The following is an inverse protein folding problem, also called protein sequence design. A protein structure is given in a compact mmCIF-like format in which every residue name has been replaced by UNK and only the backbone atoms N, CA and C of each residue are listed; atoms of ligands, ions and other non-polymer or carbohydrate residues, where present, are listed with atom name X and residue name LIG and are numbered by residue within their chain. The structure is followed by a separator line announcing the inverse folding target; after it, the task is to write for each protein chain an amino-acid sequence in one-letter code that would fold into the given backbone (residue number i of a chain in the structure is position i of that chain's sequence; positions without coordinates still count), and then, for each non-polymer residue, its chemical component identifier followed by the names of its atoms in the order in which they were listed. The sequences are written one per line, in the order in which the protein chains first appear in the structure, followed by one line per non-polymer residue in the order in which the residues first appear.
data_IF_034390482602
#
_entry.id   IF_034390482602
#
_cell.length_a   1.000
_cell.length_b   1.000
_cell.length_c   1.000
_cell.angle_alpha   90.00
_cell.angle_beta   90.00
_cell.angle_gamma   90.00
#
_symmetry.space_group_name_H-M   'P 1'
#
loop_
_entity.id
_entity.type
_entity.pdbx_description
1 polymer ?
#
# COMPACT_ATOMS: atom_id res chain seq x y z
N UNK A 1 -47.44 -62.30 -84.05
CA UNK A 1 -47.06 -61.32 -82.62
C UNK A 1 -46.47 -61.45 -82.16
N UNK A 2 -45.00 -61.12 -81.48
CA UNK A 2 -44.41 -61.62 -80.80
C UNK A 2 -44.10 -60.28 -79.79
N UNK A 3 -44.21 -60.43 -78.05
CA UNK A 3 -44.04 -59.71 -77.55
C UNK A 3 -42.77 -58.91 -76.82
N UNK A 4 -41.86 -58.52 -77.05
CA UNK A 4 -40.78 -58.22 -76.62
C UNK A 4 -40.90 -57.66 -75.14
N UNK A 5 -39.59 -58.54 -74.30
CA UNK A 5 -39.88 -58.62 -72.66
C UNK A 5 -38.92 -56.69 -72.65
N UNK A 6 -39.61 -56.23 -71.52
CA UNK A 6 -38.99 -55.68 -71.13
C UNK A 6 -37.74 -55.61 -69.80
N UNK A 7 -36.63 -55.26 -69.95
CA UNK A 7 -35.64 -55.35 -68.97
C UNK A 7 -35.92 -54.00 -68.17
N UNK A 8 -35.73 -54.74 -66.73
CA UNK A 8 -35.54 -53.72 -65.30
C UNK A 8 -34.53 -53.64 -65.09
N UNK A 9 -33.59 -52.19 -65.00
CA UNK A 9 -32.14 -52.45 -64.59
C UNK A 9 -32.52 -52.33 -62.86
N UNK A 10 -31.57 -53.34 -62.51
CA UNK A 10 -31.27 -53.46 -60.99
C UNK A 10 -30.55 -52.14 -60.38
N UNK A 11 -31.06 -51.33 -59.57
CA UNK A 11 -30.21 -50.59 -59.14
C UNK A 11 -29.57 -50.94 -57.81
N UNK A 12 -28.30 -51.47 -57.53
CA UNK A 12 -27.26 -51.55 -56.61
C UNK A 12 -27.17 -50.05 -55.58
N UNK A 13 -27.59 -50.34 -55.04
CA UNK A 13 -27.46 -48.74 -53.76
C UNK A 13 -26.50 -49.17 -53.12
N UNK A 14 -25.30 -48.78 -53.01
CA UNK A 14 -24.03 -49.24 -52.26
C UNK A 14 -24.03 -48.24 -50.87
N UNK A 15 -24.58 -49.10 -49.60
CA UNK A 15 -23.91 -48.43 -48.45
C UNK A 15 -22.72 -48.20 -48.50
N UNK A 16 -22.35 -46.42 -48.23
CA UNK A 16 -21.17 -46.33 -48.07
C UNK A 16 -20.98 -46.35 -46.72
N UNK A 17 -20.72 -46.93 -45.53
CA UNK A 17 -20.10 -46.85 -44.34
C UNK A 17 -18.93 -45.47 -44.23
N UNK A 18 -20.27 -44.22 -43.68
CA UNK A 18 -19.64 -43.16 -43.07
C UNK A 18 -18.41 -43.97 -41.33
N UNK A 19 -17.16 -43.96 -42.03
CA UNK A 19 -16.57 -43.99 -40.41
C UNK A 19 -16.33 -43.19 -39.31
N UNK A 20 -17.13 -42.55 -38.95
CA UNK A 20 -17.48 -41.50 -37.54
C UNK A 20 -16.00 -41.09 -37.32
N UNK A 21 -14.76 -40.11 -36.76
CA UNK A 21 -13.80 -39.54 -36.76
C UNK A 21 -13.81 -40.21 -35.45
N UNK A 22 -12.72 -40.95 -35.06
CA UNK A 22 -12.31 -41.17 -33.74
C UNK A 22 -12.03 -40.19 -33.16
N UNK A 23 -12.12 -39.58 -32.07
CA UNK A 23 -12.06 -38.44 -31.35
C UNK A 23 -10.49 -39.25 -30.50
N UNK A 24 -9.44 -38.37 -31.20
CA UNK A 24 -8.38 -38.52 -30.12
C UNK A 24 -8.51 -37.99 -29.02
N UNK A 25 -8.40 -38.99 -28.26
CA UNK A 25 -7.90 -38.31 -26.60
C UNK A 25 -7.13 -37.83 -26.56
N UNK A 26 -6.88 -36.88 -26.56
CA UNK A 26 -5.66 -35.44 -25.75
C UNK A 26 -5.38 -36.22 -24.67
N UNK A 27 -4.03 -36.78 -24.49
CA UNK A 27 -3.67 -37.27 -23.18
C UNK A 27 -3.56 -35.44 -22.66
N UNK A 28 -4.18 -35.63 -21.67
CA UNK A 28 -4.01 -34.66 -20.55
C UNK A 28 -2.74 -35.22 -19.70
N UNK A 29 -1.87 -34.87 -20.14
CA UNK A 29 -0.83 -34.84 -19.45
C UNK A 29 -1.03 -34.03 -18.29
N UNK A 30 -1.12 -34.07 -16.96
CA UNK A 30 -1.46 -32.70 -15.99
C UNK A 30 -0.19 -32.37 -15.97
N UNK A 31 -0.43 -30.65 -16.46
CA UNK A 31 0.63 -29.53 -16.27
C UNK A 31 1.00 -29.00 -15.52
N UNK A 32 1.54 -29.65 -14.29
CA UNK A 32 1.37 -29.31 -12.88
C UNK A 32 2.25 -27.64 -13.42
N UNK A 33 1.58 -26.50 -13.21
CA UNK A 33 1.66 -25.26 -13.37
C UNK A 33 2.39 -25.44 -12.09
N UNK A 34 3.64 -25.44 -11.97
CA UNK A 34 4.35 -24.87 -10.41
C UNK A 34 4.06 -22.87 -10.77
N UNK A 35 2.96 -22.48 -9.85
CA UNK A 35 3.05 -21.20 -9.79
C UNK A 35 4.35 -20.77 -8.63
N UNK A 36 5.71 -20.99 -8.95
CA UNK A 36 6.57 -20.37 -8.01
C UNK A 36 6.37 -19.05 -7.29
N UNK A 37 5.22 -18.82 -6.70
CA UNK A 37 4.70 -17.45 -5.67
C UNK A 37 5.97 -16.56 -5.15
N UNK A 38 6.39 -15.78 -5.40
CA UNK A 38 7.56 -14.86 -4.79
C UNK A 38 6.77 -14.09 -3.70
N UNK A 39 7.12 -14.06 -2.63
CA UNK A 39 6.68 -12.81 -1.60
C UNK A 39 7.78 -12.25 -1.51
N UNK A 40 7.56 -10.81 -1.69
CA UNK A 40 8.42 -9.37 -0.91
C UNK A 40 7.51 -8.82 0.03
N UNK A 41 8.56 -8.40 1.73
CA UNK A 41 8.16 -7.55 1.98
C UNK A 41 9.05 -6.61 2.45
N UNK A 42 9.10 -5.44 2.82
CA UNK A 42 9.59 -4.39 3.12
C UNK A 42 9.91 -4.51 4.95
N UNK A 43 10.84 -4.40 5.76
CA UNK A 43 11.48 -4.52 7.31
C UNK A 43 11.90 -3.09 7.50
N UNK A 44 11.48 -2.35 9.15
CA UNK A 44 12.04 -1.13 9.42
C UNK A 44 12.49 -1.66 10.53
N UNK A 45 13.94 -1.46 11.22
CA UNK A 45 14.44 -2.26 12.28
C UNK A 45 15.04 -0.77 12.75
N UNK A 46 14.66 -0.36 14.04
CA UNK A 46 14.86 0.78 14.97
C UNK A 46 14.80 0.64 15.89
N UNK A 47 15.32 1.61 16.94
CA UNK A 47 15.52 1.59 18.43
C UNK A 47 14.50 2.26 18.41
N UNK A 48 13.01 2.13 19.37
CA UNK A 48 12.35 2.86 19.72
C UNK A 48 12.71 3.96 20.99
N UNK A 49 13.83 4.34 21.11
CA UNK A 49 14.30 5.48 22.09
C UNK A 49 15.29 6.34 21.46
N UNK A 50 15.99 5.70 20.29
CA UNK A 50 17.19 6.58 19.89
C UNK A 50 16.77 6.99 18.31
N UNK A 51 15.52 6.51 18.11
CA UNK A 51 14.69 6.21 16.60
C UNK A 51 16.06 6.10 15.24
N UNK A 52 17.53 5.82 15.79
CA UNK A 52 18.27 5.24 14.99
C UNK A 52 18.11 3.80 14.60
N UNK A 53 18.16 3.80 13.09
CA UNK A 53 17.94 2.67 12.41
C UNK A 53 19.07 1.84 12.96
N UNK A 54 18.71 0.34 12.41
CA UNK A 54 19.80 -0.88 12.69
C UNK A 54 20.43 -1.07 11.08
N UNK A 55 21.37 -0.69 10.79
CA UNK A 55 21.64 -0.92 9.38
C UNK A 55 22.43 -1.97 9.12
N UNK A 56 23.31 -2.77 9.67
CA UNK A 56 24.07 -3.84 9.77
C UNK A 56 23.12 -5.02 9.74
N UNK A 57 22.14 -5.49 9.97
CA UNK A 57 21.48 -6.84 9.83
C UNK A 57 21.75 -7.57 8.55
N UNK A 58 21.99 -9.02 8.60
CA UNK A 58 21.79 -9.97 7.69
C UNK A 58 20.55 -10.67 7.50
N UNK A 59 20.21 -11.41 6.36
CA UNK A 59 19.11 -12.11 6.59
C UNK A 59 18.98 -13.56 7.65
N UNK A 60 20.06 -13.87 8.11
CA UNK A 60 20.17 -14.97 9.24
C UNK A 60 19.90 -14.08 10.47
N UNK A 61 19.66 -13.11 10.78
CA UNK A 61 19.57 -12.12 12.11
C UNK A 61 17.73 -12.33 12.42
N UNK A 62 17.46 -12.44 10.88
CA UNK A 62 15.82 -12.26 10.88
C UNK A 62 15.11 -13.81 10.74
N UNK A 63 14.05 -13.58 11.48
CA UNK A 63 13.05 -15.12 11.61
C UNK A 63 11.51 -14.58 10.90
N UNK A 64 11.28 -15.17 10.08
CA UNK A 64 9.79 -14.79 9.83
C UNK A 64 9.08 -15.89 9.37
N UNK A 65 7.87 -15.99 9.66
CA UNK A 65 6.87 -16.80 10.08
C UNK A 65 5.40 -16.10 8.77
N UNK A 66 4.39 -16.95 8.43
CA UNK A 66 3.34 -16.60 7.63
C UNK A 66 2.71 -18.08 8.12
N UNK A 67 1.38 -16.80 8.91
CA UNK A 67 0.36 -18.48 9.71
C UNK A 67 0.75 -19.00 10.52
N UNK A 68 2.09 -18.57 11.34
CA UNK A 68 2.77 -19.12 12.80
C UNK A 68 3.63 -20.45 11.74
N UNK A 69 3.83 -20.57 10.40
CA UNK A 69 4.60 -21.40 9.75
C UNK A 69 5.89 -20.89 9.59
N UNK A 70 7.31 -21.63 10.19
CA UNK A 70 8.36 -20.72 9.96
C UNK A 70 8.27 -20.42 8.02
N UNK A 71 9.40 -19.63 7.58
CA UNK A 71 9.43 -19.76 6.19
C UNK A 71 10.84 -19.08 6.08
N UNK A 72 11.55 -19.73 4.93
CA UNK A 72 12.90 -19.29 4.27
C UNK A 72 13.08 -18.44 4.08
N UNK A 73 13.96 -17.22 4.51
CA UNK A 73 14.27 -16.19 3.68
C UNK A 73 15.46 -16.57 2.55
N UNK A 74 14.99 -16.24 0.98
CA UNK A 74 15.73 -16.89 -0.07
C UNK A 74 16.49 -15.39 -0.99
N UNK A 75 15.56 -14.40 -0.19
CA UNK A 75 16.33 -13.16 -1.13
C UNK A 75 16.68 -11.96 0.28
N UNK A 76 17.62 -11.11 -0.07
CA UNK A 76 17.75 -10.28 1.24
C UNK A 76 18.72 -9.24 0.75
N UNK A 77 18.30 -8.02 0.43
CA UNK A 77 19.24 -6.69 0.63
C UNK A 77 18.49 -5.32 1.47
N UNK A 78 20.09 -4.53 1.51
CA UNK A 78 19.61 -3.43 2.53
C UNK A 78 19.69 -2.59 1.04
N UNK A 79 19.76 -2.82 -0.32
CA UNK A 79 19.68 -1.41 -1.07
C UNK A 79 19.08 -0.64 -0.95
N UNK A 80 19.55 0.62 -1.45
CA UNK A 80 17.90 2.35 -1.57
C UNK A 80 17.67 1.85 -2.70
N UNK A 81 16.66 1.19 -2.61
CA UNK A 81 15.46 1.29 -3.46
C UNK A 81 15.14 2.18 -4.35
N UNK A 82 14.85 2.86 -5.25
CA UNK A 82 14.31 4.22 -5.62
C UNK A 82 12.38 4.12 -4.61
N UNK A 83 12.15 5.72 -4.58
CA UNK A 83 11.33 5.81 -3.80
C UNK A 83 10.44 6.83 -4.97
N UNK A 84 8.68 5.93 -4.92
CA UNK A 84 7.51 6.17 -5.85
C UNK A 84 6.78 6.81 -4.33
N UNK A 85 6.54 8.60 -4.44
CA UNK A 85 6.16 8.85 -3.37
C UNK A 85 5.02 9.68 -3.26
N UNK A 86 3.98 8.45 -2.79
CA UNK A 86 2.66 10.07 -3.10
C UNK A 86 2.38 10.83 -1.98
N UNK A 87 2.45 11.87 -1.55
CA UNK A 87 1.87 12.71 -0.73
C UNK A 87 0.49 13.25 -0.78
N UNK A 88 -0.16 12.90 0.24
CA UNK A 88 -1.68 13.21 0.53
C UNK A 88 -1.85 13.96 1.30
N UNK A 89 -2.29 15.46 1.42
CA UNK A 89 -2.29 16.03 2.44
C UNK A 89 -4.06 16.66 2.34
N UNK A 90 -4.06 16.79 3.78
CA UNK A 90 -5.58 16.99 4.44
C UNK A 90 -5.77 18.33 4.51
N UNK A 91 -6.68 18.81 3.97
CA UNK A 91 -7.41 20.41 3.47
C UNK A 91 -7.88 20.87 4.80
N UNK A 92 -8.29 20.26 5.97
CA UNK A 92 -8.97 21.03 6.86
C UNK A 92 -8.20 21.97 8.05
N UNK A 93 -8.94 22.96 8.39
CA UNK A 93 -8.49 24.39 9.06
C UNK A 93 -7.34 23.60 9.82
N UNK A 94 -7.57 22.17 10.43
CA UNK A 94 -7.11 22.07 11.68
C UNK A 94 -5.22 21.42 11.00
N UNK A 95 -5.38 20.87 9.57
CA UNK A 95 -4.33 20.44 9.18
C UNK A 95 -3.46 22.12 8.78
N UNK A 96 -4.20 23.02 7.95
CA UNK A 96 -3.97 23.72 7.50
C UNK A 96 -2.67 24.55 8.34
N UNK A 97 -2.37 24.99 9.05
CA UNK A 97 -1.35 25.17 9.75
C UNK A 97 -0.22 24.64 9.69
N UNK A 98 0.21 23.48 9.50
CA UNK A 98 0.83 22.66 9.10
C UNK A 98 1.36 22.44 7.91
N UNK A 99 0.31 22.69 6.75
CA UNK A 99 0.55 22.91 4.85
C UNK A 99 1.55 24.41 5.08
N UNK A 100 1.39 25.41 5.42
CA UNK A 100 2.42 26.64 5.36
C UNK A 100 3.61 26.44 5.63
N UNK A 101 4.31 25.76 6.77
CA UNK A 101 5.47 25.32 7.02
C UNK A 101 6.11 24.71 6.06
N UNK A 102 5.73 23.23 5.92
CA UNK A 102 5.82 22.18 4.89
C UNK A 102 5.90 22.86 3.69
N UNK A 103 5.15 24.14 3.06
CA UNK A 103 5.61 24.57 1.61
C UNK A 103 7.04 25.24 2.20
N UNK A 104 6.90 25.92 2.96
CA UNK A 104 8.10 27.25 3.23
C UNK A 104 9.53 25.85 3.02
N UNK A 105 9.28 24.29 3.88
CA UNK A 105 10.52 23.80 3.60
C UNK A 105 10.20 22.66 2.54
N UNK A 106 9.72 22.90 1.50
CA UNK A 106 9.54 21.59 0.46
C UNK A 106 10.25 21.55 -0.26
N UNK A 107 11.50 22.69 -0.47
CA UNK A 107 12.59 22.60 -1.43
C UNK A 107 13.56 21.43 -0.68
N UNK A 108 13.71 21.76 0.54
CA UNK A 108 14.60 20.84 1.49
C UNK A 108 14.11 19.80 1.56
N UNK A 109 13.08 19.16 2.29
CA UNK A 109 12.29 17.88 2.21
C UNK A 109 12.77 17.15 1.03
N UNK A 110 11.93 18.05 -0.31
CA UNK A 110 12.40 17.15 -1.64
C UNK A 110 13.66 16.94 -2.06
N UNK A 111 15.17 18.14 -1.33
CA UNK A 111 16.45 17.05 -1.46
C UNK A 111 16.58 16.54 -0.82
N UNK A 112 16.00 15.78 0.13
CA UNK A 112 16.38 14.37 0.32
C UNK A 112 16.46 13.41 -0.58
N UNK A 113 15.04 13.33 -1.16
CA UNK A 113 14.83 12.57 -2.11
C UNK A 113 15.78 12.32 -3.34
N UNK A 114 16.40 11.06 -3.87
CA UNK A 114 17.83 10.69 -4.52
C UNK A 114 16.66 11.19 -6.03
N UNK A 115 17.73 11.42 -7.21
CA UNK A 115 17.49 12.17 -8.21
C UNK A 115 16.76 10.80 -8.58
N UNK A 116 16.33 9.66 -9.04
CA UNK A 116 15.46 8.49 -9.24
C UNK A 116 14.49 8.27 -8.39
N UNK A 117 14.08 9.19 -7.53
CA UNK A 117 12.77 8.79 -6.54
C UNK A 117 11.68 9.91 -7.68
N UNK A 118 10.52 9.41 -7.59
CA UNK A 118 9.43 10.28 -7.95
C UNK A 118 8.40 10.58 -6.93
N UNK A 119 7.88 11.69 -6.90
CA UNK A 119 7.03 12.02 -6.06
C UNK A 119 5.09 12.41 -6.94
N UNK A 120 4.39 12.33 -6.41
CA UNK A 120 2.77 12.77 -6.84
C UNK A 120 2.58 13.59 -5.69
N UNK A 121 1.97 14.54 -5.62
CA UNK A 121 1.03 15.47 -4.74
C UNK A 121 -0.30 15.20 -4.83
N UNK A 122 -1.31 14.54 -3.66
CA UNK A 122 -2.58 14.73 -3.53
C UNK A 122 -3.13 15.44 -2.57
N UNK A 123 -4.47 16.01 -2.63
CA UNK A 123 -4.85 16.50 -1.03
C UNK A 123 -6.39 16.49 -1.37
N UNK A 124 -6.79 15.99 0.24
CA UNK A 124 -8.33 15.42 0.27
C UNK A 124 -9.20 16.50 1.13
N UNK A 125 -10.59 16.33 1.35
CA UNK A 125 -11.28 16.98 2.01
C UNK A 125 -12.28 16.01 2.07
N UNK A 126 -14.18 16.06 1.27
CA UNK A 126 -15.04 15.59 0.58
C UNK A 126 -14.82 15.22 -0.47
N UNK A 127 -13.53 14.99 -1.55
CA UNK A 127 -13.13 14.35 -2.51
C UNK A 127 -11.39 14.81 -2.53
N UNK A 128 -11.28 13.99 -3.32
CA UNK A 128 -9.77 13.59 -3.68
C UNK A 128 -9.06 14.69 -5.06
N UNK A 129 -8.22 15.66 -4.64
CA UNK A 129 -7.51 15.95 -6.34
C UNK A 129 -6.47 15.79 -6.51
N UNK A 130 -5.75 15.42 -7.29
CA UNK A 130 -4.49 15.46 -8.10
C UNK A 130 -3.81 16.76 -8.25
N UNK A 131 -2.63 17.06 -7.72
CA UNK A 131 -2.08 18.39 -7.56
C UNK A 131 -1.10 18.55 -8.94
N UNK A 132 -0.56 16.81 -9.02
CA UNK A 132 1.35 16.99 -9.58
C UNK A 132 1.06 15.12 -9.50
N UNK A 133 0.85 14.65 -11.10
CA UNK A 133 1.46 13.26 -11.02
C UNK A 133 3.19 13.36 -11.09
N UNK A 134 3.13 11.48 -10.82
CA UNK A 134 4.35 11.36 -10.60
C UNK A 134 5.57 12.10 -11.55
N UNK A 135 6.35 12.61 -10.87
CA UNK A 135 7.61 13.73 -11.75
C UNK A 135 8.88 13.41 -10.73
N UNK A 136 10.35 13.14 -11.64
CA UNK A 136 11.65 13.75 -10.47
C UNK A 136 11.84 15.10 -10.82
N UNK A 137 10.88 16.02 -11.27
CA UNK A 137 11.04 17.72 -11.34
C UNK A 137 10.53 17.99 -10.10
N UNK A 138 11.81 18.65 -9.09
CA UNK A 138 11.42 19.13 -7.37
C UNK A 138 10.54 20.09 -7.68
N UNK A 139 11.45 21.04 -8.42
CA UNK A 139 10.47 22.37 -8.48
C UNK A 139 8.80 22.43 -8.83
N UNK A 140 8.30 21.21 -9.60
CA UNK A 140 7.18 20.88 -9.79
C UNK A 140 6.40 20.39 -8.65
N UNK A 141 7.30 19.68 -7.83
CA UNK A 141 6.57 19.10 -6.64
C UNK A 141 6.36 19.90 -5.80
N UNK A 142 7.20 21.02 -5.68
CA UNK A 142 7.65 22.22 -4.66
C UNK A 142 6.26 22.92 -4.83
N UNK A 143 5.57 23.61 -6.58
CA UNK A 143 5.11 24.26 -6.78
C UNK A 143 3.31 23.71 -6.61
N UNK A 144 3.52 22.49 -6.79
CA UNK A 144 2.13 21.68 -6.14
C UNK A 144 1.86 21.86 -4.41
N UNK A 145 3.01 21.74 -3.69
CA UNK A 145 2.68 21.78 -2.46
C UNK A 145 2.36 22.95 -2.09
N UNK A 146 2.96 24.07 -2.44
CA UNK A 146 2.85 25.90 -2.51
C UNK A 146 1.43 25.65 -2.42
N UNK A 147 0.76 25.20 -3.70
CA UNK A 147 -0.71 24.96 -4.32
C UNK A 147 -1.60 24.68 -2.92
N UNK A 148 -1.17 23.08 -3.05
CA UNK A 148 -2.12 22.76 -1.73
C UNK A 148 -2.33 23.76 -0.48
N UNK A 149 -0.90 24.15 -0.38
CA UNK A 149 -0.95 25.26 1.08
C UNK A 149 -1.70 26.49 1.01
N UNK A 150 -2.47 27.10 -0.24
CA UNK A 150 -2.71 27.95 -0.59
C UNK A 150 -4.55 27.72 -0.60
N UNK A 151 -4.55 26.25 -0.88
CA UNK A 151 -5.98 25.96 -1.18
C UNK A 151 -7.02 25.92 0.10
N UNK A 152 -7.94 26.39 0.42
CA UNK A 152 -9.44 26.53 1.22
C UNK A 152 -10.19 25.84 0.87
N UNK A 153 -10.47 24.79 1.96
CA UNK A 153 -11.76 24.38 1.70
C UNK A 153 -12.59 24.32 3.22
N UNK A 154 -13.82 24.45 3.34
CA UNK A 154 -14.47 24.53 4.37
C UNK A 154 -15.56 22.71 4.49
N UNK A 155 -15.18 21.78 3.93
CA UNK A 155 -15.91 20.55 3.62
C UNK A 155 -14.87 19.61 4.71
N UNK A 156 -15.57 18.77 4.91
CA UNK A 156 -15.17 17.48 5.99
C UNK A 156 -14.27 16.70 5.23
N UNK A 157 -13.78 16.18 5.11
CA UNK A 157 -13.13 14.70 5.28
C UNK A 157 -14.05 13.42 5.43
N UNK A 158 -13.38 12.47 4.14
CA UNK A 158 -13.93 10.71 4.05
C UNK A 158 -12.29 10.52 3.75
N UNK A 159 -11.73 10.01 4.94
CA UNK A 159 -10.38 9.26 5.18
C UNK A 159 -10.47 8.11 4.37
N UNK A 160 -11.69 7.27 4.57
CA UNK A 160 -11.40 6.04 3.52
C UNK A 160 -11.48 5.83 2.51
N UNK A 161 -11.91 6.84 1.68
CA UNK A 161 -12.01 6.74 0.30
C UNK A 161 -10.67 7.72 -0.45
N UNK A 162 -10.18 8.99 0.60
CA UNK A 162 -9.31 9.43 0.13
C UNK A 162 -7.64 8.35 0.09
N UNK A 163 -7.93 7.25 1.21
CA UNK A 163 -7.13 6.16 0.77
C UNK A 163 -7.04 5.08 -0.33
N UNK A 164 -8.15 4.84 -0.39
CA UNK A 164 -8.67 3.88 -1.71
C UNK A 164 -7.73 4.74 -2.64
N UNK A 165 -8.22 5.83 -3.01
CA UNK A 165 -7.91 6.54 -4.54
C UNK A 165 -5.72 7.08 -4.16
N UNK A 166 -5.52 7.07 -3.24
CA UNK A 166 -4.39 7.73 -2.94
C UNK A 166 -3.47 6.55 -3.13
N UNK A 167 -4.13 5.20 -2.97
CA UNK A 167 -3.52 3.53 -3.42
C UNK A 167 -3.52 3.44 -4.90
N UNK A 168 -4.79 3.88 -5.73
CA UNK A 168 -4.56 3.67 -7.08
C UNK A 168 -3.75 4.62 -7.53
N UNK A 169 -3.57 6.20 -7.01
CA UNK A 169 -2.24 6.62 -7.27
C UNK A 169 -0.76 6.15 -7.24
N UNK A 170 -0.82 5.61 -6.29
CA UNK A 170 0.34 4.89 -5.66
C UNK A 170 0.80 4.00 -6.78
N UNK A 171 -0.21 3.48 -7.67
CA UNK A 171 0.40 2.17 -8.10
C UNK A 171 0.33 2.48 -10.07
N UNK A 172 0.21 3.72 -9.86
CA UNK A 172 0.38 4.21 -11.52
C UNK A 172 2.10 4.64 -11.64
N UNK A 173 2.80 4.17 -10.82
CA UNK A 173 4.36 4.71 -10.42
C UNK A 173 4.95 3.52 -11.74
N UNK A 174 5.62 4.43 -12.57
CA UNK A 174 6.13 3.18 -13.54
C UNK A 174 8.00 3.29 -13.41
N UNK A 175 8.29 3.86 -12.20
CA UNK A 175 9.93 3.65 -11.78
C UNK A 175 10.12 2.21 -11.74
N UNK A 176 10.44 1.62 -12.24
CA UNK A 176 11.00 0.30 -12.18
C UNK A 176 11.49 0.21 -10.69
N UNK A 177 11.27 -1.33 -9.88
CA UNK A 177 11.67 -1.72 -8.54
C UNK A 177 11.66 -0.71 -7.96
N UNK A 178 10.79 0.48 -7.34
CA UNK A 178 10.71 1.19 -6.50
C UNK A 178 9.53 1.23 -5.59
N UNK A 179 9.99 1.16 -4.02
CA UNK A 179 9.37 1.67 -3.23
C UNK A 179 8.69 2.17 -3.32
N UNK A 180 7.04 1.62 -3.46
CA UNK A 180 5.81 2.64 -3.51
C UNK A 180 5.00 3.14 -1.72
N UNK A 181 5.30 3.98 -1.48
CA UNK A 181 5.05 5.05 -0.24
C UNK A 181 3.85 5.59 -0.40
N UNK A 182 3.03 6.21 0.12
CA UNK A 182 1.80 6.94 0.42
C UNK A 182 2.24 7.90 2.11
N UNK A 183 2.53 8.71 1.82
CA UNK A 183 2.87 9.94 2.98
C UNK A 183 1.61 10.70 3.30
N UNK A 184 1.08 10.41 4.47
CA UNK A 184 -0.16 10.86 4.73
C UNK A 184 0.08 12.33 5.85
N UNK A 185 -0.27 13.36 5.54
CA UNK A 185 -0.13 14.91 6.57
C UNK A 185 -1.28 14.92 6.72
N UNK A 186 -2.17 14.12 8.11
CA UNK A 186 -3.83 14.42 8.78
C UNK A 186 -3.45 14.66 10.28
N UNK A 187 -4.69 15.55 10.65
CA UNK A 187 -4.88 15.24 12.26
C UNK A 187 -5.61 13.90 12.68
N UNK A 188 -5.46 13.04 11.61
CA UNK A 188 -6.72 11.73 11.72
C UNK A 188 -7.53 11.67 11.64
N UNK A 189 -8.95 12.98 11.99
CA UNK A 189 -10.11 13.39 12.25
C UNK A 189 -10.78 13.10 10.91
N UNK A 190 -11.69 11.85 11.12
CA UNK A 190 -12.96 11.85 10.08
C UNK A 190 -13.88 12.49 10.17
N UNK A 191 -14.54 13.37 9.22
CA UNK A 191 -15.81 14.20 10.02
C UNK A 191 -17.13 13.87 9.25
N UNK A 192 -16.74 12.80 8.12
CA UNK A 192 -17.66 12.41 7.09
C UNK A 192 -18.24 11.61 7.78
N UNK A 193 -18.02 10.49 7.96
CA UNK A 193 -18.67 8.99 8.10
C UNK A 193 -19.82 9.24 9.47
N UNK A 194 -19.88 9.73 9.79
CA UNK A 194 -21.41 10.27 10.91
C UNK A 194 -22.10 11.04 9.47
N UNK A 195 -23.62 10.72 9.28
CA UNK A 195 -24.54 10.60 8.70
C UNK A 195 -25.53 11.75 8.92
N UNK A 196 -25.25 12.47 10.14
CA UNK A 196 -25.59 13.79 10.04
C UNK A 196 -24.65 14.82 9.35
N UNK A 197 -23.22 14.93 10.28
CA UNK A 197 -22.30 15.77 9.83
C UNK A 197 -22.09 15.58 7.84
N UNK A 198 -22.48 14.22 7.08
CA UNK A 198 -22.25 14.28 5.72
C UNK A 198 -23.21 15.14 5.30
N UNK A 199 -24.59 14.88 5.70
CA UNK A 199 -25.40 15.99 4.79
C UNK A 199 -25.32 17.12 4.93
N UNK A 200 -24.55 17.64 5.92
CA UNK A 200 -23.89 19.11 6.44
C UNK A 200 -22.64 19.56 5.34
N UNK A 201 -22.23 18.82 5.29
CA UNK A 201 -20.67 19.57 4.93
C UNK A 201 -20.47 18.74 3.62
N UNK A 202 -21.23 17.08 3.58
CA UNK A 202 -20.72 16.68 1.98
C UNK A 202 -21.39 16.81 0.90
N UNK A 203 -21.31 18.09 0.60
CA UNK A 203 -21.75 18.88 -0.31
C UNK A 203 -21.75 17.92 -1.65
N UNK A 204 -19.95 17.61 -1.59
CA UNK A 204 -19.33 16.96 -3.23
C UNK A 204 -18.85 16.08 -2.81
N UNK A 205 -19.93 15.37 -1.81
CA UNK A 205 -19.86 13.62 -1.56
C UNK A 205 -19.79 12.84 -3.18
N UNK A 206 -18.55 11.93 -3.09
CA UNK A 206 -18.85 10.77 -4.56
C UNK A 206 -19.85 10.46 -4.21
N UNK A 207 -20.58 9.81 -5.05
CA UNK A 207 -21.83 8.55 -4.93
C UNK A 207 -21.97 7.24 -4.46
N UNK A 208 -20.20 6.74 -4.53
CA UNK A 208 -20.11 5.70 -3.80
C UNK A 208 -18.90 5.99 -2.72
N UNK A 209 -19.12 5.45 -1.77
CA UNK A 209 -17.92 5.78 -0.87
C UNK A 209 -17.39 4.17 -0.39
N UNK A 210 -15.71 4.33 -0.72
CA UNK A 210 -15.38 2.76 -0.39
C UNK A 210 -15.68 2.31 1.55
N UNK A 211 -15.66 2.05 2.08
CA UNK A 211 -15.06 1.22 3.40
C UNK A 211 -14.47 1.06 3.97
N UNK A 212 -13.78 1.04 5.25
CA UNK A 212 -12.66 1.15 5.94
C UNK A 212 -11.91 -0.40 5.07
N UNK A 213 -12.85 -1.59 5.01
CA UNK A 213 -12.42 -2.63 4.65
C UNK A 213 -12.19 -3.00 3.45
N UNK A 214 -13.32 -2.38 2.43
CA UNK A 214 -12.73 -2.29 1.10
C UNK A 214 -11.34 -1.20 0.61
N UNK A 215 -10.76 -0.34 1.66
CA UNK A 215 -9.76 0.24 1.79
C UNK A 215 -8.11 -0.52 2.03
N UNK A 216 -8.12 -0.80 3.20
CA UNK A 216 -7.24 -1.96 3.43
C UNK A 216 -7.63 -3.16 3.03
N UNK A 217 -8.27 -3.61 2.03
CA UNK A 217 -8.06 -4.74 0.93
C UNK A 217 -7.30 -4.47 -0.30
N UNK A 218 -7.63 -3.38 -0.71
CA UNK A 218 -6.80 -2.48 -1.58
C UNK A 218 -5.39 -2.07 -1.48
N UNK A 219 -5.38 -1.71 -0.31
CA UNK A 219 -3.91 -1.31 0.19
C UNK A 219 -2.91 -2.73 0.86
N UNK A 220 -3.46 -3.51 1.30
CA UNK A 220 -2.78 -5.20 1.36
C UNK A 220 -2.42 -5.96 0.33
N UNK A 221 -3.66 -5.71 -0.87
CA UNK A 221 -3.04 -6.47 -1.99
C UNK A 221 -2.09 -5.44 -3.15
N UNK A 222 -2.08 -3.58 -2.77
CA UNK A 222 -1.17 -3.34 -3.75
C UNK A 222 0.13 -3.13 -3.13
N UNK A 223 0.59 -3.68 -2.06
CA UNK A 223 2.26 -3.52 -1.54
C UNK A 223 2.71 -2.10 -1.28
N UNK A 224 1.74 -1.20 -1.03
CA UNK A 224 1.87 0.13 -0.77
C UNK A 224 2.77 0.10 0.89
N UNK A 225 3.09 1.21 0.95
CA UNK A 225 3.36 1.32 2.68
C UNK A 225 3.01 2.57 2.87
N UNK A 226 2.06 2.50 4.03
CA UNK A 226 1.64 4.06 4.55
C UNK A 226 2.35 3.91 5.33
N UNK A 227 2.53 5.54 5.56
CA UNK A 227 3.54 6.31 6.46
C UNK A 227 2.77 7.68 7.14
N UNK A 228 2.67 8.12 8.12
CA UNK A 228 2.13 9.14 9.02
C UNK A 228 2.54 10.39 8.81
N UNK A 229 2.70 11.58 8.62
CA UNK A 229 2.87 12.55 9.31
C UNK A 229 1.51 13.47 10.80
N UNK A 230 1.04 12.80 11.71
CA UNK A 230 0.08 13.30 12.73
C UNK A 230 0.63 14.56 13.14
N UNK A 231 -0.52 15.53 13.39
CA UNK A 231 -0.29 16.78 14.32
C UNK A 231 -0.50 16.65 15.47
N UNK A 232 0.60 16.49 16.32
CA UNK A 232 0.98 16.38 17.71
C UNK A 232 -0.26 17.09 18.50
N UNK A 233 -0.90 18.32 18.28
CA UNK A 233 -1.81 18.80 18.90
C UNK A 233 -3.34 17.99 18.81
N UNK A 234 -3.59 17.33 17.69
CA UNK A 234 -4.66 16.89 17.58
C UNK A 234 -4.92 16.19 18.36
N UNK A 235 -3.85 15.33 19.01
CA UNK A 235 -3.88 13.97 20.06
C UNK A 235 -5.18 14.87 21.27
N UNK A 236 -4.50 15.88 22.08
CA UNK A 236 -5.73 16.95 22.89
C UNK A 236 -6.56 17.32 22.16
N UNK A 237 -6.86 17.61 21.52
CA UNK A 237 -8.42 18.07 20.63
C UNK A 237 -9.12 17.11 20.54
N UNK A 238 -8.78 15.77 19.87
CA UNK A 238 -9.72 14.80 19.40
C UNK A 238 -9.60 14.28 20.80
N UNK A 239 -8.70 13.74 21.86
CA UNK A 239 -9.49 13.51 23.37
C UNK A 239 -10.72 14.49 23.98
N UNK A 240 -10.24 15.37 23.63
CA UNK A 240 -11.60 16.45 23.74
C UNK A 240 -12.65 16.02 23.26
N UNK A 241 -13.13 15.98 22.06
CA UNK A 241 -14.02 15.97 21.09
C UNK A 241 -14.31 14.64 21.37
N UNK A 242 -13.49 13.70 21.35
CA UNK A 242 -14.12 12.27 21.47
C UNK A 242 -14.94 12.28 23.10
N UNK A 243 -14.66 12.44 23.94
CA UNK A 243 -15.15 12.69 25.32
C UNK A 243 -16.62 13.84 24.75
N UNK A 244 -16.77 14.29 24.60
CA UNK A 244 -17.88 15.18 24.34
C UNK A 244 -19.14 14.76 23.18
N UNK A 245 -18.19 14.42 22.44
CA UNK A 245 -19.18 14.31 20.96
C UNK A 245 -19.62 12.91 20.73
N UNK A 246 -18.86 11.93 21.02
CA UNK A 246 -19.05 10.12 21.09
C UNK A 246 -18.70 9.70 20.01
N UNK A 247 -17.68 10.20 19.05
CA UNK A 247 -17.74 9.28 17.92
C UNK A 247 -16.97 9.50 17.47
N UNK A 248 -15.21 9.70 17.19
CA UNK A 248 -14.48 9.54 16.32
C UNK A 248 -13.36 9.28 16.85
N UNK A 249 -12.95 8.08 16.14
CA UNK A 249 -11.88 7.13 16.70
C UNK A 249 -10.83 7.33 16.10
N UNK A 250 -9.74 7.90 16.50
CA UNK A 250 -8.48 7.84 16.29
C UNK A 250 -7.58 6.81 15.76
N UNK A 251 -7.98 5.69 15.72
CA UNK A 251 -7.64 4.15 15.57
C UNK A 251 -7.46 3.94 14.22
N UNK A 252 -8.18 4.86 13.34
CA UNK A 252 -8.06 4.02 12.06
C UNK A 252 -7.19 4.82 11.08
N UNK A 253 -6.37 6.36 11.33
CA UNK A 253 -5.17 6.22 10.45
C UNK A 253 -3.87 5.21 11.04
N UNK A 254 -3.19 5.30 11.92
CA UNK A 254 -2.68 4.54 13.02
C UNK A 254 -2.67 2.86 12.40
N UNK A 255 -4.03 2.56 12.32
CA UNK A 255 -4.24 1.01 11.55
C UNK A 255 -3.51 1.21 9.88
N UNK A 256 -3.74 1.88 9.26
CA UNK A 256 -3.30 1.93 8.19
C UNK A 256 -1.56 1.31 7.63
N UNK A 257 -1.07 2.45 8.56
CA UNK A 257 0.57 2.37 8.69
C UNK A 257 1.17 0.96 9.33
N UNK A 258 -0.05 0.25 10.45
CA UNK A 258 0.23 -0.64 11.41
C UNK A 258 0.26 -1.86 10.05
N UNK A 259 -0.90 -1.86 9.36
CA UNK A 259 -1.45 -2.81 8.80
C UNK A 259 0.07 -2.90 7.70
N UNK A 260 0.16 -1.82 7.12
CA UNK A 260 1.64 -1.92 5.96
C UNK A 260 3.71 -2.21 6.61
N UNK A 261 2.98 -1.53 7.98
CA UNK A 261 4.55 -1.58 8.69
C UNK A 261 5.41 0.04 8.45
N UNK A 262 4.74 0.75 7.88
CA UNK A 262 5.07 1.93 7.88
C UNK A 262 5.12 2.65 8.93
N UNK A 263 6.01 3.89 8.86
CA UNK A 263 6.68 4.68 10.32
C UNK A 263 5.26 5.73 10.17
N UNK A 264 5.42 6.39 11.74
CA UNK A 264 4.38 7.47 12.47
C UNK A 264 4.90 8.12 13.13
N UNK A 265 5.00 9.16 12.77
CA UNK A 265 5.77 10.21 12.89
C UNK A 265 4.90 11.31 13.79
N UNK A 266 4.77 11.87 14.74
CA UNK A 266 4.90 13.59 15.55
C UNK A 266 5.27 14.31 15.34
N UNK A 267 4.67 15.12 14.45
CA UNK A 267 5.20 16.58 14.33
C UNK A 267 4.37 17.71 14.99
N UNK A 268 5.03 19.19 15.31
CA UNK A 268 4.43 19.97 15.96
C UNK A 268 4.32 20.95 14.12
N UNK A 269 3.79 22.58 14.23
CA UNK A 269 4.21 22.85 13.57
C UNK A 269 5.71 23.59 12.92
N UNK A 270 6.57 23.37 13.69
CA UNK A 270 8.02 24.25 13.48
C UNK A 270 8.79 23.24 13.61
N UNK A 271 8.26 21.86 13.45
CA UNK A 271 9.09 21.01 13.01
C UNK A 271 8.20 19.61 11.76
N UNK A 272 7.56 20.27 11.32
CA UNK A 272 6.70 19.48 10.15
C UNK A 272 8.02 18.85 9.29
N UNK A 273 8.68 20.17 8.73
CA UNK A 273 9.52 19.77 7.47
C UNK A 273 10.43 18.49 7.45
N UNK A 274 11.20 19.03 8.96
CA UNK A 274 12.13 18.34 9.82
C UNK A 274 11.92 16.54 9.90
N UNK A 275 10.38 16.20 10.22
CA UNK A 275 9.79 15.36 10.53
C UNK A 275 9.31 14.55 9.33
N UNK A 276 9.19 14.98 8.47
CA UNK A 276 8.80 14.43 7.02
C UNK A 276 10.29 13.65 6.62
N UNK A 277 11.05 14.90 6.45
CA UNK A 277 12.33 14.20 5.88
C UNK A 277 13.25 13.02 6.81
N UNK A 278 13.10 12.93 8.32
CA UNK A 278 13.35 12.10 9.06
C UNK A 278 12.58 10.69 8.59
N UNK A 279 11.01 11.15 7.73
CA UNK A 279 10.29 10.02 7.46
C UNK A 279 10.72 9.29 6.31
N UNK A 280 11.00 10.55 4.90
CA UNK A 280 11.73 9.82 3.89
C UNK A 280 13.07 8.87 4.50
N UNK A 281 13.97 9.17 5.01
CA UNK A 281 15.13 8.43 5.48
C UNK A 281 14.52 7.07 6.08
N UNK A 282 13.74 7.07 6.81
CA UNK A 282 13.24 5.86 7.33
C UNK A 282 12.36 4.99 5.98
N UNK A 283 12.01 5.32 5.26
CA UNK A 283 11.06 4.65 4.36
C UNK A 283 12.61 4.22 3.51
N UNK A 284 13.49 4.99 3.29
CA UNK A 284 15.15 4.34 2.50
C UNK A 284 15.62 3.29 3.38
N UNK A 285 15.78 3.35 4.36
CA UNK A 285 16.71 2.88 5.32
C UNK A 285 15.54 1.29 5.70
N UNK A 286 14.92 0.56 4.90
CA UNK A 286 14.19 -0.31 5.15
C UNK A 286 15.04 -1.73 4.64
N UNK A 287 15.30 -3.01 4.86
CA UNK A 287 15.13 -4.21 4.30
C UNK A 287 14.35 -4.65 3.50
N UNK A 288 15.00 -5.36 2.36
CA UNK A 288 14.01 -5.72 1.49
C UNK A 288 14.01 -7.27 2.08
N UNK A 289 13.54 -8.50 2.13
CA UNK A 289 13.34 -9.60 2.00
C UNK A 289 12.64 -10.38 1.52
N UNK A 290 12.71 -11.26 1.06
CA UNK A 290 11.97 -12.34 0.15
C UNK A 290 11.77 -13.63 0.10
N UNK A 291 10.86 -14.54 0.20
CA UNK A 291 10.63 -15.62 0.44
C UNK A 291 9.77 -16.28 -0.44
N UNK A 292 9.70 -17.78 -0.30
CA UNK A 292 8.76 -18.52 -1.20
C UNK A 292 7.54 -19.51 -0.26
N UNK A 293 6.72 -19.28 -0.27
CA UNK A 293 5.81 -19.68 0.73
C UNK A 293 5.22 -21.17 1.20
N UNK A 294 6.19 -21.85 2.48
CA UNK A 294 5.90 -23.66 2.06
C UNK A 294 4.71 -24.35 1.94
N UNK A 295 3.90 -23.57 2.22
CA UNK A 295 2.20 -24.12 2.05
C UNK A 295 1.60 -23.17 1.10
N UNK A 296 0.67 -23.78 0.40
CA UNK A 296 -0.08 -23.52 -0.76
C UNK A 296 -1.35 -22.85 -0.03
N UNK A 297 -1.95 -21.82 -0.54
CA UNK A 297 -3.34 -21.17 0.02
C UNK A 297 -4.16 -20.83 -0.96
N UNK A 298 -5.50 -20.79 -1.25
CA UNK A 298 -6.66 -20.65 -2.14
C UNK A 298 -5.82 -19.04 -2.61
N UNK A 299 -6.57 -18.90 -3.61
CA UNK A 299 -6.37 -17.66 -4.33
C UNK A 299 -7.32 -16.39 -3.48
N UNK A 300 -6.95 -15.59 -3.05
CA UNK A 300 -7.74 -14.34 -2.00
C UNK A 300 -7.83 -14.45 -0.76
N UNK A 301 -6.95 -15.46 -0.33
CA UNK A 301 -6.80 -15.89 1.24
C UNK A 301 -6.03 -14.93 1.66
N UNK A 302 -5.96 -14.25 2.88
CA UNK A 302 -5.39 -13.46 3.66
C UNK A 302 -4.33 -14.26 4.30
N UNK A 303 -3.57 -14.24 4.08
CA UNK A 303 -1.92 -14.86 4.45
C UNK A 303 -1.08 -13.46 5.46
N UNK A 304 -1.19 -14.26 6.93
CA UNK A 304 -0.73 -13.29 8.18
C UNK A 304 0.85 -13.36 8.03
N UNK A 305 1.58 -12.34 8.29
CA UNK A 305 3.13 -12.15 8.39
C UNK A 305 3.90 -11.86 9.82
N UNK A 306 4.46 -12.39 10.40
CA UNK A 306 5.06 -11.91 11.88
C UNK A 306 6.77 -12.17 11.35
N UNK A 307 7.49 -10.81 11.70
CA UNK A 307 8.63 -10.77 11.17
C UNK A 307 9.50 -10.29 12.67
N UNK A 308 10.69 -11.05 13.40
CA UNK A 308 11.08 -10.90 14.43
C UNK A 308 12.95 -11.02 14.04
N UNK A 309 13.41 -10.00 15.32
CA UNK A 309 14.95 -10.40 15.12
C UNK A 309 14.84 -12.14 15.71
N UNK A 310 16.07 -12.71 15.53
CA UNK A 310 16.62 -13.64 15.93
C UNK A 310 17.18 -13.45 18.08
N UNK A 311 17.44 -14.54 18.50
CA UNK A 311 18.09 -14.02 19.70
C UNK A 311 20.10 -13.81 19.35
N UNK A 312 20.44 -14.64 17.92
CA UNK A 312 21.51 -14.50 17.62
C UNK A 312 21.98 -13.11 17.13
N UNK A 313 21.06 -12.43 16.95
CA UNK A 313 20.79 -11.09 16.24
C UNK A 313 21.52 -10.00 17.45
N UNK A 314 20.79 -10.22 18.64
CA UNK A 314 20.72 -9.33 19.45
C UNK A 314 22.18 -10.01 20.53
N UNK A 315 22.41 -10.81 20.67
CA UNK A 315 23.87 -11.54 21.27
C UNK A 315 24.91 -11.26 20.28
N UNK A 316 24.90 -10.71 19.24
CA UNK A 316 26.27 -10.42 18.49
C UNK A 316 25.98 -9.25 18.32
N UNK A 317 25.56 -8.51 18.60
CA UNK A 317 25.14 -6.86 18.85
C UNK A 317 24.75 -6.62 20.05
N UNK A 318 25.78 -5.84 21.05
CA UNK A 318 25.36 -5.66 22.42
C UNK A 318 24.93 -4.37 22.41
N UNK A 319 24.58 -3.80 21.36
CA UNK A 319 23.83 -2.10 21.08
C UNK A 319 22.68 -2.59 21.23
N UNK A 320 21.84 -4.03 20.68
CA UNK A 320 20.62 -4.09 20.03
C UNK A 320 19.89 -4.82 21.69
N UNK A 321 19.26 -4.07 22.21
CA UNK A 321 18.52 -4.46 23.43
C UNK A 321 17.06 -4.88 22.58
N UNK A 322 16.42 -6.38 22.98
CA UNK A 322 15.15 -6.47 22.13
C UNK A 322 14.44 -5.49 23.04
N UNK A 323 14.44 -5.40 24.02
CA UNK A 323 12.93 -4.03 24.75
C UNK A 323 12.73 -2.89 23.70
N UNK A 324 14.33 -2.40 23.51
CA UNK A 324 14.42 -1.18 22.77
C UNK A 324 14.21 -0.92 21.17
N UNK A 325 14.04 -2.47 20.54
CA UNK A 325 13.90 -2.78 19.23
C UNK A 325 12.54 -2.34 18.51
N UNK A 326 12.39 -2.04 17.95
CA UNK A 326 10.97 -2.31 16.63
C UNK A 326 11.38 -2.88 15.55
N UNK A 327 10.80 -3.89 14.76
CA UNK A 327 11.01 -4.76 14.12
C UNK A 327 9.06 -4.11 12.70
N UNK A 328 9.16 -3.51 11.89
CA UNK A 328 8.24 -3.45 11.50
C UNK A 328 7.67 -3.80 9.84
N UNK A 329 7.06 -4.34 9.53
CA UNK A 329 6.61 -4.72 8.46
C UNK A 329 5.16 -5.10 8.07
N UNK A 330 4.58 -5.19 7.16
CA UNK A 330 3.21 -5.58 6.70
C UNK A 330 3.48 -6.68 7.29
N UNK A 331 1.68 -6.85 7.95
CA UNK A 331 1.24 -7.61 8.53
C UNK A 331 0.76 -8.48 7.95
N UNK A 332 0.51 -8.76 6.65
CA UNK A 332 -0.01 -9.71 6.01
C UNK A 332 -0.12 -9.68 4.30
N UNK A 333 -0.54 -10.08 3.46
CA UNK A 333 -0.85 -10.21 1.76
C UNK A 333 -2.42 -10.97 1.80
N UNK A 334 -2.85 -10.49 0.54
CA UNK A 334 -3.52 -11.46 -0.34
C UNK A 334 -2.73 -12.51 -1.19
N UNK A 335 -3.47 -13.34 -1.29
CA UNK A 335 -2.42 -14.67 -2.43
C UNK A 335 -3.56 -14.13 -4.01
#
# INVERSE_FOLDING_TARGET
MRPIPMLLPLLLSGVVWAQAPQLVQRDQTPVIRVSTEFVVLDALVKNKKSGVLAGDLQASDFQLSEDGVPQRITYFTHDQLPLSVVFLFDLTDSVRPFLKPLAEGARDILGHLKPQDEVAIMVFSSHTELLQDFTTDRSRAANAIDKAAAMKTREGTFIHESMYEAVDEAMKSTTPDSRRVLVWLTDGSSNLENESTRKVLGKHAPEHLHTRQESVDKLMRSGVVVSELIEGSALSKTLMYTAVLGGVRMGDIDHYADMTGGPVLKSGKSDTARKLAELIDELRGRYTLGYRPSVTRPPGAFCNLQLALTTGAYAARPGLNAKDIAVRTRRGYYR
#
